data_IF_389241805521
#
_entry.id   IF_389241805521
#
_cell.length_a   1.000
_cell.length_b   1.000
_cell.length_c   1.000
_cell.angle_alpha   90.00
_cell.angle_beta   90.00
_cell.angle_gamma   90.00
#
_symmetry.space_group_name_H-M   'P 1'
#
loop_
_entity.id
_entity.type
_entity.pdbx_description
1 polymer ?
#
# COMPACT_ATOMS: atom_id res chain seq x y z
N UNK A 1 -28.07 11.80 -8.89
CA UNK A 1 -27.48 11.48 -9.09
C UNK A 1 -25.59 11.84 -8.21
N UNK A 2 -24.99 10.38 -7.97
CA UNK A 2 -23.41 10.41 -7.45
C UNK A 2 -22.88 10.94 -8.54
N UNK A 3 -22.56 12.14 -8.56
CA UNK A 3 -21.17 12.45 -9.38
C UNK A 3 -20.14 11.96 -9.32
N UNK A 4 -19.00 11.85 -10.33
CA UNK A 4 -17.86 11.17 -9.90
C UNK A 4 -16.80 12.15 -9.28
N UNK A 5 -17.47 13.71 -9.10
CA UNK A 5 -16.73 14.64 -8.05
C UNK A 5 -17.14 14.56 -6.67
N UNK A 6 -18.28 14.19 -6.33
CA UNK A 6 -18.90 13.82 -4.69
C UNK A 6 -18.03 12.72 -4.42
N UNK A 7 -17.92 11.53 -5.44
CA UNK A 7 -17.27 10.24 -4.79
C UNK A 7 -15.93 10.42 -4.58
N UNK A 8 -14.96 11.37 -5.66
CA UNK A 8 -13.65 11.64 -5.27
C UNK A 8 -13.43 12.38 -4.04
N UNK A 9 -14.24 13.22 -3.56
CA UNK A 9 -14.36 14.53 -2.25
C UNK A 9 -14.72 13.40 -1.23
N UNK A 10 -15.64 12.54 -1.31
CA UNK A 10 -15.65 11.60 -0.24
C UNK A 10 -14.44 10.51 0.25
N UNK A 11 -13.86 9.79 -1.02
CA UNK A 11 -13.02 8.97 -0.88
C UNK A 11 -11.67 8.94 -1.34
N UNK A 12 -11.42 10.18 -1.71
CA UNK A 12 -10.21 10.72 -2.24
C UNK A 12 -9.04 10.83 -1.06
N UNK A 13 -9.14 11.46 -0.53
CA UNK A 13 -8.62 11.53 1.12
C UNK A 13 -8.04 10.38 1.68
N UNK A 14 -9.04 9.73 1.93
CA UNK A 14 -9.16 8.12 2.40
C UNK A 14 -8.12 7.46 1.58
N UNK A 15 -8.08 7.36 0.36
CA UNK A 15 -7.23 6.77 -1.25
C UNK A 15 -6.14 7.10 -0.43
N UNK A 16 -5.70 8.67 -0.69
CA UNK A 16 -4.47 9.23 -0.68
C UNK A 16 -3.68 8.56 0.74
N UNK A 17 -4.10 8.89 1.71
CA UNK A 17 -3.89 8.04 3.27
C UNK A 17 -3.12 6.70 3.11
N UNK A 18 -4.05 6.03 2.27
CA UNK A 18 -3.65 4.84 2.30
C UNK A 18 -2.50 4.53 1.16
N UNK A 19 -2.50 5.19 -0.20
CA UNK A 19 -1.77 5.49 -1.15
C UNK A 19 -0.19 5.18 -0.01
N UNK A 20 -0.12 6.59 0.63
CA UNK A 20 1.00 6.68 1.87
C UNK A 20 1.52 6.11 2.19
N UNK A 21 0.27 5.26 3.23
CA UNK A 21 0.51 4.19 4.12
C UNK A 21 1.67 2.81 3.40
N UNK A 22 0.93 2.74 2.26
CA UNK A 22 1.61 1.67 1.33
C UNK A 22 3.08 2.13 0.84
N UNK A 23 3.16 3.10 0.80
CA UNK A 23 4.48 3.05 0.01
C UNK A 23 5.45 3.26 0.99
N UNK A 24 4.93 3.79 2.43
CA UNK A 24 6.13 4.03 3.34
C UNK A 24 6.35 2.24 3.71
N UNK A 25 5.28 1.80 3.72
CA UNK A 25 5.65 0.14 4.15
C UNK A 25 6.15 -0.45 2.95
N UNK A 26 6.55 -0.49 1.73
CA UNK A 26 6.58 -0.90 1.26
C UNK A 26 8.04 -0.52 0.65
N UNK A 27 8.67 0.72 0.46
CA UNK A 27 10.30 1.17 0.48
C UNK A 27 10.71 0.65 1.84
N UNK A 28 10.38 1.23 2.68
CA UNK A 28 11.30 1.19 4.36
C UNK A 28 11.10 -0.26 4.34
N UNK A 29 9.73 -1.33 4.74
CA UNK A 29 9.94 -2.00 4.89
C UNK A 29 10.51 -2.96 3.81
N UNK A 30 10.06 -3.16 2.78
CA UNK A 30 10.88 -3.84 1.34
C UNK A 30 12.56 -3.59 1.54
N UNK A 31 13.04 -2.44 1.51
CA UNK A 31 14.61 -2.71 1.92
C UNK A 31 15.08 -2.93 3.36
N UNK A 32 14.40 -2.75 4.00
CA UNK A 32 15.10 -3.37 5.66
C UNK A 32 14.54 -5.14 5.63
N UNK A 33 13.62 -5.53 4.66
CA UNK A 33 13.67 -6.90 4.42
C UNK A 33 15.05 -7.69 3.45
N UNK A 34 14.94 -6.74 2.34
CA UNK A 34 15.88 -6.95 1.45
C UNK A 34 17.39 -7.16 2.48
N UNK A 35 17.69 -6.06 3.07
CA UNK A 35 18.83 -5.57 3.70
C UNK A 35 18.93 -7.08 4.80
N UNK A 36 18.14 -7.23 5.84
CA UNK A 36 17.78 -8.51 6.44
C UNK A 36 18.36 -10.35 5.48
N UNK A 37 17.87 -10.24 4.65
CA UNK A 37 18.17 -11.23 3.50
C UNK A 37 19.35 -11.25 3.26
N UNK A 38 20.17 -10.38 3.15
CA UNK A 38 21.40 -9.95 2.60
C UNK A 38 22.29 -10.38 4.14
N UNK A 39 22.12 -10.32 5.05
CA UNK A 39 22.77 -10.36 5.98
C UNK A 39 22.76 -12.18 6.88
N UNK A 40 21.36 -12.40 6.25
CA UNK A 40 21.05 -13.58 7.01
C UNK A 40 20.74 -14.60 6.08
N UNK A 41 20.82 -14.81 4.76
CA UNK A 41 20.19 -15.57 4.31
C UNK A 41 21.34 -15.94 2.85
N UNK A 42 21.59 -14.50 2.00
CA UNK A 42 22.92 -14.70 1.17
C UNK A 42 23.37 -13.44 0.53
N UNK A 43 24.56 -12.93 0.26
CA UNK A 43 24.93 -11.57 0.11
C UNK A 43 24.10 -10.88 -1.06
N UNK A 44 24.28 -11.85 -2.14
CA UNK A 44 23.11 -11.18 -3.69
C UNK A 44 21.81 -10.85 -2.95
N UNK A 45 21.15 -10.70 -2.10
CA UNK A 45 20.41 -9.95 -1.86
C UNK A 45 20.58 -8.65 -1.63
N UNK A 46 22.23 -7.88 -1.21
CA UNK A 46 22.41 -6.75 -1.16
C UNK A 46 22.55 -6.12 -2.73
N UNK A 47 22.48 -6.94 -3.97
CA UNK A 47 22.48 -6.24 -5.08
C UNK A 47 21.17 -6.11 -5.78
N UNK A 48 19.83 -6.39 -4.76
CA UNK A 48 18.24 -6.43 -5.08
C UNK A 48 18.27 -5.15 -4.23
N UNK A 49 19.01 -4.62 -3.19
CA UNK A 49 18.67 -3.68 -2.83
C UNK A 49 18.04 -2.31 -3.45
N UNK A 50 17.76 -2.10 -4.86
CA UNK A 50 17.49 -0.84 -5.37
C UNK A 50 16.32 -2.26 -6.38
N UNK A 51 15.94 -2.79 -6.04
CA UNK A 51 14.76 -4.03 -6.87
C UNK A 51 13.01 -2.91 -6.62
N UNK A 52 13.45 -2.79 -5.00
CA UNK A 52 11.89 -2.10 -4.75
C UNK A 52 11.80 -0.61 -5.61
N UNK A 53 12.69 0.02 -5.42
CA UNK A 53 12.70 1.34 -6.33
C UNK A 53 12.17 0.80 -8.04
N UNK A 54 11.91 -0.13 -8.09
CA UNK A 54 11.92 -0.31 -9.72
C UNK A 54 11.11 -1.11 -9.71
N UNK A 55 10.18 -1.97 -8.85
CA UNK A 55 9.09 -3.07 -9.10
C UNK A 55 8.35 -2.79 -8.44
N UNK A 56 8.18 -2.07 -7.21
CA UNK A 56 7.24 -2.31 -6.16
C UNK A 56 5.55 -2.07 -6.64
N UNK A 57 4.44 -3.11 -6.25
CA UNK A 57 3.81 -3.60 -6.30
C UNK A 57 2.34 -2.24 -6.23
N UNK A 58 3.06 -0.99 -5.51
CA UNK A 58 2.18 0.00 -5.13
C UNK A 58 0.79 0.40 -5.92
N UNK A 59 0.77 -0.06 -7.18
CA UNK A 59 -0.44 0.09 -7.85
C UNK A 59 -0.95 -1.04 -7.93
N UNK A 60 -1.01 -2.00 -7.29
CA UNK A 60 -2.03 -3.35 -7.27
C UNK A 60 -2.01 -3.19 -5.46
N UNK A 61 -0.76 -2.99 -4.67
CA UNK A 61 -1.55 -3.18 -3.00
C UNK A 61 -2.18 -2.07 -2.62
N UNK A 62 -2.26 -0.80 -2.65
CA UNK A 62 -2.91 0.62 -2.78
C UNK A 62 -4.56 0.17 -3.17
N UNK A 63 -4.74 -0.07 -4.78
CA UNK A 63 -6.54 -0.63 -4.69
C UNK A 63 -6.64 -1.75 -3.43
N UNK A 64 -5.84 -2.58 -3.57
CA UNK A 64 -6.45 -3.81 -2.39
C UNK A 64 -6.49 -3.46 -1.37
N UNK A 65 -5.52 -2.81 -0.79
CA UNK A 65 -6.24 -2.27 0.52
C UNK A 65 -6.96 -1.42 1.07
N UNK A 66 -7.54 -0.22 -0.15
CA UNK A 66 -8.75 0.40 -0.73
C UNK A 66 -9.63 -0.38 -0.50
N UNK A 67 -10.18 -1.51 -1.49
CA UNK A 67 -11.20 -2.33 -1.54
C UNK A 67 -11.40 -2.95 0.01
N UNK A 68 -10.25 -2.75 0.48
CA UNK A 68 -10.67 -3.89 2.42
C UNK A 68 -11.25 -3.09 3.31
N UNK A 69 -10.60 -1.59 3.39
CA UNK A 69 -11.04 -1.14 3.83
C UNK A 69 -12.35 -0.30 3.65
N UNK A 70 -12.72 -0.40 2.34
CA UNK A 70 -14.39 0.02 1.82
C UNK A 70 -14.99 -1.15 2.33
N UNK A 71 -14.67 -2.08 2.69
CA UNK A 71 -15.70 -3.65 3.07
C UNK A 71 -15.39 -3.46 4.03
N UNK A 72 -14.61 -2.89 5.35
CA UNK A 72 -14.64 -3.21 7.08
C UNK A 72 -16.08 -1.58 7.27
N UNK A 73 -15.59 -0.94 6.50
CA UNK A 73 -16.04 0.62 6.97
C UNK A 73 -17.57 0.65 6.33
N UNK A 74 -17.77 -0.21 5.70
CA UNK A 74 -19.32 -0.84 4.66
C UNK A 74 -20.20 -1.08 5.99
N UNK A 75 -19.10 -2.17 6.23
CA UNK A 75 -20.09 -2.78 7.54
C UNK A 75 -20.38 -2.67 8.92
N UNK A 76 -19.63 -1.35 9.21
CA UNK A 76 -19.88 -0.40 10.43
C UNK A 76 -21.03 0.15 9.99
N UNK A 77 -21.24 0.78 8.99
CA UNK A 77 -22.30 1.43 8.70
C UNK A 77 -24.20 0.95 9.02
N UNK A 78 -23.51 -0.77 8.19
CA UNK A 78 -25.24 -1.38 8.44
C UNK A 78 -25.09 -1.47 9.61
N UNK A 79 -24.74 -1.82 11.07
CA UNK A 79 -24.59 -2.37 12.32
C UNK A 79 -25.11 -1.31 13.10
N UNK A 80 -25.22 -0.07 12.77
CA UNK A 80 -25.87 0.77 13.93
C UNK A 80 -26.85 1.30 13.39
#
# INVERSE_FOLDING_TARGET
MRTLKSVLKKHGPTFLIIVVVVEIIEHVGGLLLIRWLGLNVHEYFHALLPAPFLICFHWLTSPIVFFIYMKIVNRKQDGN
#
